data_IF_618040704787
#
_entry.id   IF_618040704787
#
_cell.length_a   1.000
_cell.length_b   1.000
_cell.length_c   1.000
_cell.angle_alpha   90.00
_cell.angle_beta   90.00
_cell.angle_gamma   90.00
#
_symmetry.space_group_name_H-M   'P 1'
#
loop_
_entity.id
_entity.type
_entity.pdbx_description
1 polymer ?
#
# COMPACT_ATOMS: atom_id res chain seq x y z
N UNK A 1 18.60 -13.69 -5.19
CA UNK A 1 18.78 -14.25 -3.42
C UNK A 1 17.60 -15.21 -3.90
N UNK A 2 17.39 -15.89 -2.85
CA UNK A 2 16.53 -16.61 -2.83
C UNK A 2 15.20 -16.15 -2.00
N UNK A 3 13.51 -16.54 -2.86
CA UNK A 3 12.33 -15.62 -2.38
C UNK A 3 11.82 -16.84 -1.43
N UNK A 4 11.32 -16.86 -0.30
CA UNK A 4 10.75 -17.10 0.58
C UNK A 4 9.28 -17.15 0.77
N UNK A 5 8.32 -18.11 0.93
CA UNK A 5 7.05 -18.43 0.76
C UNK A 5 6.22 -18.69 1.99
N UNK A 6 5.99 -17.93 3.13
CA UNK A 6 5.22 -17.94 4.25
C UNK A 6 3.79 -18.24 4.34
N UNK A 7 3.23 -19.15 4.87
CA UNK A 7 1.52 -19.41 4.77
C UNK A 7 1.39 -18.62 5.95
N UNK A 8 0.61 -17.68 5.95
CA UNK A 8 -0.56 -16.65 7.39
C UNK A 8 -1.58 -17.06 7.10
N UNK A 9 -1.98 -18.16 7.75
CA UNK A 9 -3.74 -18.64 7.52
C UNK A 9 -4.09 -17.84 9.29
N UNK A 10 -3.62 -17.31 10.14
CA UNK A 10 -4.22 -16.96 11.23
C UNK A 10 -3.26 -16.32 11.90
N UNK A 11 -3.55 -14.64 11.73
CA UNK A 11 -2.33 -13.48 12.54
C UNK A 11 -1.52 -13.89 13.51
N UNK A 12 -2.60 -14.35 14.59
CA UNK A 12 -2.01 -14.73 15.79
C UNK A 12 -1.18 -16.11 16.14
N UNK A 13 -1.77 -16.99 15.05
CA UNK A 13 -0.64 -18.31 15.41
C UNK A 13 0.97 -17.81 14.24
N UNK A 14 1.02 -16.77 13.59
CA UNK A 14 1.48 -16.73 12.86
C UNK A 14 2.03 -15.22 13.10
N UNK A 15 2.65 -14.76 14.28
CA UNK A 15 2.91 -13.13 14.29
C UNK A 15 4.51 -13.54 14.38
N UNK A 16 4.93 -14.37 14.78
CA UNK A 16 6.89 -14.80 14.16
C UNK A 16 6.63 -14.55 12.70
N UNK A 17 6.16 -14.98 12.00
CA UNK A 17 5.97 -14.96 10.17
C UNK A 17 5.95 -12.74 9.79
N UNK A 18 4.93 -12.34 10.65
CA UNK A 18 4.76 -10.52 10.69
C UNK A 18 6.07 -10.10 11.19
N UNK A 19 6.60 -10.48 12.47
CA UNK A 19 7.30 -9.78 12.85
C UNK A 19 9.05 -10.02 12.16
N UNK A 20 9.18 -11.47 11.65
CA UNK A 20 10.03 -11.53 10.31
C UNK A 20 9.79 -10.21 9.22
N UNK A 21 8.48 -10.56 8.85
CA UNK A 21 8.48 -9.19 7.62
C UNK A 21 8.33 -7.85 8.20
N UNK A 22 8.14 -7.61 8.95
CA UNK A 22 8.17 -6.25 10.10
C UNK A 22 9.59 -5.44 9.99
N UNK A 23 10.57 -6.71 10.27
CA UNK A 23 12.08 -6.76 10.77
C UNK A 23 12.38 -6.71 9.61
N UNK A 24 12.11 -7.52 8.34
CA UNK A 24 12.62 -6.97 7.03
C UNK A 24 12.40 -5.66 6.29
N UNK A 25 11.20 -5.16 6.70
CA UNK A 25 10.85 -3.68 6.24
C UNK A 25 11.84 -2.59 6.59
N UNK A 26 11.81 -2.76 7.78
CA UNK A 26 12.31 -1.91 9.30
C UNK A 26 14.10 -1.89 8.77
N UNK A 27 14.68 -2.91 7.91
CA UNK A 27 16.03 -2.66 7.24
C UNK A 27 15.59 -2.67 6.30
N UNK A 28 14.56 -2.31 5.43
CA UNK A 28 14.95 -1.51 4.06
C UNK A 28 14.51 -3.03 2.58
N UNK A 29 14.09 -3.65 3.37
CA UNK A 29 14.25 -5.18 2.42
C UNK A 29 12.85 -4.66 1.80
N UNK A 30 12.54 -5.46 1.05
CA UNK A 30 10.71 -5.66 -0.07
C UNK A 30 10.20 -7.03 0.56
N UNK A 31 8.99 -6.95 0.79
CA UNK A 31 8.05 -7.70 1.09
C UNK A 31 7.02 -7.60 0.57
N UNK A 32 6.49 -8.70 0.14
CA UNK A 32 5.18 -8.73 -0.58
C UNK A 32 3.80 -9.57 0.75
N UNK A 33 2.70 -8.48 0.42
CA UNK A 33 1.94 -8.49 1.74
C UNK A 33 0.21 -9.32 0.57
N UNK A 34 -0.48 -9.71 1.00
CA UNK A 34 -2.00 -9.77 0.57
C UNK A 34 -2.45 -8.19 0.83
N UNK A 35 -3.62 -8.10 0.41
CA UNK A 35 -4.65 -7.22 0.75
C UNK A 35 -5.22 -7.41 0.06
N UNK A 36 -6.83 -6.78 0.55
CA UNK A 36 -8.33 -7.58 0.07
C UNK A 36 -8.20 -7.00 -1.89
N UNK A 37 -7.73 -6.10 -1.88
CA UNK A 37 -7.61 -6.17 -3.82
C UNK A 37 -6.77 -6.61 -4.04
N UNK A 38 -5.53 -6.58 -4.13
CA UNK A 38 -4.52 -7.45 -4.59
C UNK A 38 -3.17 -7.64 -4.26
N UNK A 39 -2.41 -8.64 -4.05
CA UNK A 39 -0.97 -8.41 -3.25
C UNK A 39 0.04 -7.20 -3.45
N UNK A 40 0.46 -6.49 -2.45
CA UNK A 40 0.84 -5.21 -2.49
C UNK A 40 2.69 -5.71 -2.26
N UNK A 41 3.52 -4.76 -2.74
CA UNK A 41 5.02 -5.26 -2.60
C UNK A 41 5.38 -3.56 -1.59
N UNK A 42 5.87 -4.08 -0.36
CA UNK A 42 5.79 -3.06 0.65
C UNK A 42 7.27 -2.30 0.67
N UNK A 43 7.59 -1.90 0.92
CA UNK A 43 8.92 -1.28 1.33
C UNK A 43 8.38 0.11 2.40
N UNK A 44 9.30 0.41 3.47
CA UNK A 44 9.37 1.25 4.27
C UNK A 44 9.65 2.68 3.53
N UNK A 45 8.56 3.04 3.83
CA UNK A 45 8.15 4.78 3.09
C UNK A 45 8.68 5.90 3.77
N UNK A 46 9.47 5.77 4.44
CA UNK A 46 10.52 6.71 5.01
C UNK A 46 11.97 6.53 4.28
N UNK A 47 12.22 5.57 3.67
CA UNK A 47 13.57 5.16 3.60
C UNK A 47 13.45 5.14 1.88
N UNK A 48 14.35 6.26 1.53
CA UNK A 48 14.63 6.67 0.09
C UNK A 48 15.23 4.97 -0.42
N UNK A 49 15.96 4.37 0.04
CA UNK A 49 17.08 3.36 -0.77
C UNK A 49 15.83 2.60 -0.33
N UNK A 50 15.25 2.07 0.43
CA UNK A 50 14.03 0.77 0.16
C UNK A 50 13.21 1.37 -0.78
N UNK A 51 12.82 2.55 -1.01
CA UNK A 51 11.91 2.95 -1.73
C UNK A 51 12.55 2.53 -2.98
N UNK A 52 13.79 3.43 -3.32
CA UNK A 52 14.48 3.26 -4.83
C UNK A 52 14.40 1.30 -5.44
N UNK A 53 14.57 0.70 -4.18
CA UNK A 53 14.51 -0.94 -4.80
C UNK A 53 13.23 -1.39 -4.93
N UNK A 54 12.43 -0.92 -4.53
CA UNK A 54 11.08 -0.95 -4.96
C UNK A 54 10.21 -0.66 -6.46
N UNK A 55 10.99 0.76 -7.05
CA UNK A 55 11.10 0.40 -8.26
C UNK A 55 11.75 -0.17 -8.88
N UNK A 56 13.23 -0.47 -8.66
CA UNK A 56 14.39 -1.20 -9.11
C UNK A 56 13.48 -2.64 -9.59
N UNK A 57 13.22 -3.02 -8.45
CA UNK A 57 12.30 -4.67 -8.45
C UNK A 57 11.26 -4.44 -9.34
N UNK A 58 10.23 -3.80 -9.98
CA UNK A 58 9.35 -3.57 -10.19
C UNK A 58 9.36 -2.96 -12.05
N UNK A 59 10.45 -2.50 -12.62
CA UNK A 59 11.12 -2.11 -13.27
C UNK A 59 9.66 -1.30 -13.49
N UNK A 60 9.90 0.07 -12.60
CA UNK A 60 8.95 0.74 -12.81
C UNK A 60 9.70 2.38 -12.80
N UNK A 61 9.26 3.02 -14.01
CA UNK A 61 9.81 4.62 -13.61
C UNK A 61 9.43 5.50 -12.50
N UNK A 62 10.60 6.22 -12.13
CA UNK A 62 10.13 7.14 -11.23
C UNK A 62 9.45 7.97 -11.07
N UNK A 63 8.82 8.24 -12.19
CA UNK A 63 7.62 9.69 -12.00
C UNK A 63 6.51 9.03 -11.88
N UNK A 64 6.30 7.93 -11.14
CA UNK A 64 4.92 7.11 -11.36
C UNK A 64 5.05 6.79 -9.61
N UNK A 65 4.71 7.70 -8.92
CA UNK A 65 4.55 7.97 -7.54
C UNK A 65 3.59 6.40 -7.19
N UNK A 66 4.01 6.08 -5.63
CA UNK A 66 3.71 5.14 -5.25
C UNK A 66 2.26 6.00 -3.86
N UNK A 67 1.28 4.78 -3.43
CA UNK A 67 1.04 5.16 -2.12
C UNK A 67 1.11 5.01 -1.30
N UNK A 68 1.07 5.43 0.43
CA UNK A 68 1.50 5.53 1.46
C UNK A 68 0.30 4.14 1.82
N UNK A 69 0.44 3.08 2.81
CA UNK A 69 -0.22 2.37 3.03
C UNK A 69 -0.03 2.43 4.94
N UNK A 70 -1.13 2.59 5.67
CA UNK A 70 -0.98 2.83 7.27
C UNK A 70 -2.11 2.11 7.86
N UNK A 71 -1.70 1.72 8.96
CA UNK A 71 -2.24 0.62 10.14
C UNK A 71 -3.77 1.47 10.42
N UNK A 72 -3.81 2.66 10.85
CA UNK A 72 -4.84 3.81 10.85
C UNK A 72 -4.83 5.41 10.97
N UNK A 73 -5.92 5.62 10.67
CA UNK A 73 -6.30 7.33 10.74
C UNK A 73 -5.56 7.95 11.64
N UNK A 74 -4.87 7.78 12.49
CA UNK A 74 -3.58 8.70 13.43
C UNK A 74 -2.62 8.65 12.36
N UNK A 75 -1.97 7.22 11.90
CA UNK A 75 -1.38 7.77 11.30
C UNK A 75 -1.22 8.80 10.19
N UNK A 76 -2.11 9.35 9.28
CA UNK A 76 -2.25 9.94 8.51
C UNK A 76 -2.20 11.78 8.39
N UNK A 77 -2.14 12.03 9.88
CA UNK A 77 -1.28 13.31 10.36
C UNK A 77 0.06 12.87 10.59
N UNK A 78 0.63 12.21 10.26
CA UNK A 78 1.80 12.25 10.14
C UNK A 78 2.26 12.33 8.67
N UNK A 79 1.95 11.58 7.50
CA UNK A 79 1.90 12.15 6.22
C UNK A 79 1.94 13.11 5.64
N UNK A 80 0.23 13.26 6.02
CA UNK A 80 -0.40 14.63 5.20
C UNK A 80 -0.44 15.96 5.67
N UNK A 81 -0.19 16.94 5.14
CA UNK A 81 -0.01 18.53 5.38
C UNK A 81 -1.12 18.94 6.13
N UNK A 82 -2.08 18.52 5.54
CA UNK A 82 -3.98 19.02 5.60
C UNK A 82 -4.60 17.83 5.06
N UNK A 83 -5.52 17.54 6.13
CA UNK A 83 -6.93 16.35 5.84
C UNK A 83 -8.09 17.30 5.66
N UNK A 84 -8.80 17.54 4.87
CA UNK A 84 -10.11 18.50 4.49
C UNK A 84 -10.92 17.62 4.90
N UNK A 85 -12.22 18.05 5.46
CA UNK A 85 -13.47 17.44 5.49
C UNK A 85 -13.83 16.35 5.15
N UNK A 86 -13.91 16.59 3.69
CA UNK A 86 -14.19 16.19 2.82
C UNK A 86 -13.60 14.07 2.91
N UNK A 87 -12.39 14.61 3.13
CA UNK A 87 -11.20 13.53 3.35
C UNK A 87 -11.78 12.65 4.52
N UNK A 88 -12.04 13.37 5.35
CA UNK A 88 -12.38 13.13 6.81
C UNK A 88 -13.71 12.02 6.64
N UNK A 89 -14.80 12.49 5.96
CA UNK A 89 -15.42 11.34 5.73
C UNK A 89 -15.43 10.44 4.97
N UNK A 90 -14.39 10.50 3.90
CA UNK A 90 -14.31 9.12 2.91
C UNK A 90 -13.28 8.33 3.80
N UNK A 91 -12.47 8.48 5.01
CA UNK A 91 -11.74 7.74 5.88
C UNK A 91 -12.88 7.20 6.78
N UNK A 92 -13.88 8.01 7.51
CA UNK A 92 -14.74 7.58 7.87
C UNK A 92 -15.54 6.55 7.77
N UNK A 93 -15.91 6.66 6.07
CA UNK A 93 -17.10 6.08 5.20
C UNK A 93 -16.28 4.60 5.15
N UNK A 94 -15.06 4.72 4.70
CA UNK A 94 -14.21 3.21 3.59
C UNK A 94 -13.31 3.24 3.58
N UNK A 95 -12.70 3.13 5.18
CA UNK A 95 -11.43 2.76 5.56
C UNK A 95 -11.67 1.77 6.94
N UNK A 96 -10.69 1.16 7.07
CA UNK A 96 -10.32 0.25 6.08
C UNK A 96 -10.98 -0.49 5.41
N UNK A 97 -10.28 -0.24 4.20
CA UNK A 97 -10.85 -0.72 2.50
C UNK A 97 -10.35 -0.25 0.88
N UNK A 98 -10.90 -0.68 0.07
CA UNK A 98 -10.04 -0.56 -1.35
C UNK A 98 -10.29 1.01 -1.60
N UNK A 99 -9.97 2.26 -1.01
CA UNK A 99 -9.67 3.73 -1.24
C UNK A 99 -8.38 3.95 -1.04
N UNK A 100 -8.08 4.62 -2.10
CA UNK A 100 -6.63 5.82 -2.07
C UNK A 100 -6.92 7.17 -1.43
N UNK A 101 -6.78 7.70 -0.75
CA UNK A 101 -7.12 9.20 -0.80
C UNK A 101 -5.86 9.71 -1.25
N UNK A 102 -5.81 11.08 -1.70
CA UNK A 102 -5.07 11.65 -2.04
C UNK A 102 -5.03 13.30 -1.42
N UNK A 103 -3.74 13.23 -0.52
CA UNK A 103 -3.89 14.37 0.30
C UNK A 103 -1.75 15.38 0.01
N UNK A 104 -2.47 16.88 0.21
CA UNK A 104 -0.53 17.69 0.35
C UNK A 104 -0.10 16.63 1.26
N UNK A 105 1.31 16.20 1.01
CA UNK A 105 2.22 15.97 1.85
C UNK A 105 3.00 16.38 2.48
N UNK A 106 3.50 16.14 3.64
CA UNK A 106 4.32 16.83 4.60
C UNK A 106 6.05 16.72 3.63
N UNK A 107 6.74 17.76 4.62
CA UNK A 107 8.08 17.76 3.70
C UNK A 107 8.85 16.39 4.42
N UNK A 108 8.54 15.76 5.32
CA UNK A 108 9.19 14.67 5.73
C UNK A 108 8.51 13.15 4.96
N UNK A 109 8.01 13.43 4.16
CA UNK A 109 7.83 12.10 3.12
C UNK A 109 9.02 12.27 1.89
N UNK A 110 9.60 11.18 1.87
CA UNK A 110 10.60 11.26 0.71
C UNK A 110 9.77 11.88 -0.78
N UNK A 111 10.47 12.72 -1.84
CA UNK A 111 9.72 12.91 -2.94
C UNK A 111 9.55 11.76 -3.83
N UNK A 112 10.64 10.87 -3.46
CA UNK A 112 10.89 9.48 -4.53
C UNK A 112 10.15 8.75 -4.55
N UNK A 113 9.36 8.63 -3.52
CA UNK A 113 7.36 8.05 -3.03
C UNK A 113 6.45 8.71 -3.90
N UNK A 114 6.78 9.98 -3.59
CA UNK A 114 4.96 10.50 -4.55
C UNK A 114 6.23 10.89 -5.71
N UNK A 115 6.69 10.33 -6.58
CA UNK A 115 7.08 10.31 -7.68
C UNK A 115 7.65 12.26 -8.61
N UNK A 116 8.19 12.76 -7.14
CA UNK A 116 8.27 14.29 -7.21
C UNK A 116 7.46 15.34 -6.91
N UNK A 117 5.74 15.14 -6.62
CA UNK A 117 4.39 15.41 -6.41
C UNK A 117 4.62 16.01 -5.03
N UNK A 118 4.11 17.24 -4.78
CA UNK A 118 3.54 17.72 -3.76
C UNK A 118 2.51 17.27 -2.89
N UNK A 119 1.68 15.79 -3.88
CA UNK A 119 0.82 15.32 -2.69
C UNK A 119 0.84 13.34 -2.60
N UNK A 120 0.28 13.44 -1.95
CA UNK A 120 0.46 11.64 -1.74
C UNK A 120 -0.97 11.09 -1.96
N UNK A 121 -0.67 9.83 -2.20
CA UNK A 121 -1.95 8.22 -1.74
C UNK A 121 -1.65 7.80 -0.68
N UNK A 122 -2.97 8.16 0.66
CA UNK A 122 -2.96 7.44 1.64
C UNK A 122 -3.90 6.23 1.26
N UNK A 123 -3.41 4.72 1.86
CA UNK A 123 -4.83 4.17 2.06
C UNK A 123 -4.40 2.90 3.50
N UNK A 124 -5.71 2.62 3.92
CA UNK A 124 -5.64 1.70 4.88
C UNK A 124 -6.23 0.35 4.28
N UNK A 125 -5.44 -0.25 4.25
CA UNK A 125 -5.99 -1.75 3.65
C UNK A 125 -7.08 -2.77 4.92
N UNK A 126 -8.10 -3.36 4.20
CA UNK A 126 -8.49 -4.09 5.00
C UNK A 126 -8.49 -5.54 4.65
N UNK A 127 -7.58 -5.88 5.25
CA UNK A 127 -6.35 -7.19 5.11
C UNK A 127 -6.22 -7.49 7.27
N UNK A 128 -6.19 -8.48 7.25
CA UNK A 128 -5.85 -8.57 8.44
C UNK A 128 -3.94 -8.53 8.74
N UNK A 129 -3.42 -9.19 7.62
CA UNK A 129 -2.33 -9.58 7.58
C UNK A 129 -1.48 -8.22 7.24
N UNK A 130 -1.94 -7.29 6.31
CA UNK A 130 -1.60 -6.58 6.06
C UNK A 130 -1.48 -5.34 6.98
N UNK A 131 -2.28 -5.24 8.02
CA UNK A 131 -2.87 -4.43 8.67
C UNK A 131 -1.62 -4.97 10.44
N UNK A 132 -1.32 -6.54 10.41
CA UNK A 132 -0.71 -6.89 11.54
C UNK A 132 0.48 -6.03 11.21
N UNK A 133 0.88 -5.75 9.63
CA UNK A 133 2.47 -6.09 9.59
C UNK A 133 2.56 -4.49 9.37
N UNK A 134 1.87 -3.56 8.93
CA UNK A 134 1.31 -2.25 9.30
C UNK A 134 1.92 -1.67 10.69
N UNK A 135 1.02 -2.42 11.75
CA UNK A 135 1.04 -2.28 13.01
C UNK A 135 2.78 -2.42 13.93
N UNK A 136 2.81 -3.82 13.17
CA UNK A 136 4.37 -4.39 13.65
C UNK A 136 5.57 -2.96 13.25
N UNK A 137 5.29 -2.61 11.67
CA UNK A 137 6.45 -1.90 11.31
C UNK A 137 6.66 -0.69 11.87
N UNK A 138 5.15 0.14 11.93
CA UNK A 138 5.37 1.15 12.93
C UNK A 138 5.37 2.61 11.92
N UNK A 139 5.53 2.26 10.30
CA UNK A 139 6.01 3.19 9.86
C UNK A 139 4.88 3.07 8.45
N UNK A 140 4.57 4.01 7.61
CA UNK A 140 4.09 4.35 6.79
C UNK A 140 5.02 3.24 5.74
N UNK A 141 3.95 2.30 4.83
CA UNK A 141 4.83 1.40 3.92
C UNK A 141 4.46 2.21 2.20
N UNK A 142 5.04 2.16 1.50
CA UNK A 142 5.18 2.24 0.01
C UNK A 142 4.30 1.38 -0.33
N UNK A 143 3.14 0.85 -1.00
CA UNK A 143 2.73 -0.35 -1.53
C UNK A 143 1.99 -0.29 -2.69
N UNK A 144 2.78 -0.17 -3.58
CA UNK A 144 1.98 -0.72 -4.98
C UNK A 144 1.95 -2.19 -5.17
N UNK A 145 0.98 -2.87 -6.19
CA UNK A 145 0.96 -4.32 -6.76
C UNK A 145 2.18 -4.48 -6.73
N UNK A 146 2.39 -6.26 -6.41
CA UNK A 146 3.45 -6.65 -6.46
C UNK A 146 3.73 -7.74 -7.31
N UNK A 147 3.78 -6.95 -8.80
CA UNK A 147 4.16 -7.12 -9.98
C UNK A 147 5.26 -6.47 -10.80
N UNK A 148 5.81 -7.22 -11.85
CA UNK A 148 6.71 -6.04 -12.77
C UNK A 148 5.35 -5.51 -13.29
N UNK A 149 6.08 -3.99 -14.13
CA UNK A 149 5.28 -2.94 -14.21
C UNK A 149 4.96 -3.28 -15.67
N UNK A 150 3.58 -3.03 -15.98
CA UNK A 150 2.72 -3.51 -17.10
C UNK A 150 2.47 -4.94 -16.92
N UNK A 151 2.89 -5.70 -16.01
CA UNK A 151 2.07 -7.42 -16.18
C UNK A 151 0.72 -7.02 -15.31
N UNK A 152 -0.22 -7.89 -15.08
CA UNK A 152 -1.10 -8.09 -14.52
C UNK A 152 -1.19 -7.85 -12.61
N UNK A 153 -2.03 -7.42 -12.14
CA UNK A 153 -1.96 -7.45 -10.77
C UNK A 153 -1.65 -8.89 -9.94
N UNK A 154 -1.09 -9.37 -9.33
CA UNK A 154 -1.39 -10.07 -8.81
C UNK A 154 -2.91 -10.26 -7.43
N UNK A 155 -3.09 -11.52 -7.90
CA UNK A 155 -4.27 -11.82 -6.70
C UNK A 155 -4.04 -13.19 -6.05
N UNK A 156 -2.29 -13.16 -5.70
CA UNK A 156 -2.81 -15.18 -4.94
C UNK A 156 -0.65 -14.76 -4.43
N UNK A 157 -0.47 -15.46 -3.60
CA UNK A 157 1.24 -15.32 -3.69
C UNK A 157 1.96 -16.50 -4.75
N UNK A 158 1.23 -17.09 -5.41
CA UNK A 158 1.69 -17.62 -6.82
C UNK A 158 2.27 -17.16 -8.02
N UNK A 159 1.04 -16.14 -7.95
CA UNK A 159 1.33 -15.34 -9.01
C UNK A 159 2.67 -14.26 -8.79
N UNK A 160 2.32 -13.48 -7.29
CA UNK A 160 3.40 -12.95 -6.83
C UNK A 160 4.97 -13.70 -7.18
N UNK A 161 4.94 -14.62 -6.93
CA UNK A 161 6.48 -15.47 -6.50
C UNK A 161 6.65 -15.73 -8.49
N UNK A 162 6.24 -16.00 -9.37
CA UNK A 162 5.98 -16.19 -10.66
C UNK A 162 6.73 -14.55 -11.32
N UNK A 163 6.48 -13.48 -10.45
CA UNK A 163 6.59 -12.24 -11.44
C UNK A 163 8.25 -11.86 -10.57
N UNK A 164 8.09 -12.46 -8.89
CA UNK A 164 8.94 -11.66 -8.56
C UNK A 164 9.95 -12.85 -7.76
N UNK A 165 10.25 -13.44 -8.04
CA UNK A 165 11.04 -14.60 -7.49
C UNK A 165 12.63 -13.99 -7.63
N UNK A 166 13.56 -14.51 -6.98
CA UNK A 166 14.91 -13.88 -7.03
C UNK A 166 14.98 -12.05 -6.81
N UNK A 167 14.08 -11.71 -6.81
CA UNK A 167 13.92 -9.91 -6.73
C UNK A 167 13.58 -9.54 -5.40
N UNK A 168 12.73 -10.27 -4.73
CA UNK A 168 12.63 -10.10 -3.08
C UNK A 168 12.74 -11.27 -2.21
N UNK A 169 12.80 -11.19 -0.99
CA UNK A 169 13.26 -11.96 0.09
C UNK A 169 11.83 -12.97 0.56
N UNK A 170 10.90 -12.33 0.48
CA UNK A 170 9.89 -12.54 1.06
C UNK A 170 8.34 -12.42 0.86
N UNK A 171 7.29 -13.54 0.44
CA UNK A 171 6.22 -13.15 0.68
C UNK A 171 5.19 -13.58 1.72
N UNK A 172 4.37 -13.15 2.50
CA UNK A 172 3.47 -13.39 3.02
C UNK A 172 2.21 -14.24 2.15
N UNK A 173 1.91 -15.52 2.25
CA UNK A 173 0.77 -16.07 1.70
C UNK A 173 -0.43 -16.13 2.52
N UNK A 174 -1.06 -14.92 2.53
CA UNK A 174 -2.49 -15.02 2.99
C UNK A 174 -3.68 -15.55 2.40
N UNK A 175 -3.83 -16.45 1.30
CA UNK A 175 -4.25 -16.59 0.20
C UNK A 175 -5.15 -15.68 -1.21
N UNK A 176 -5.95 -16.21 -1.95
CA UNK A 176 -5.98 -15.22 -2.47
C UNK A 176 -7.14 -14.19 -2.08
N UNK A 177 -6.82 -13.40 -2.76
CA UNK A 177 -7.50 -11.45 -3.31
C UNK A 177 -9.04 -11.58 -2.81
N UNK A 178 -10.01 -11.20 -2.07
CA UNK A 178 -11.26 -10.69 -2.51
C UNK A 178 -11.72 -10.39 -3.24
N UNK A 179 -11.55 -9.15 -3.76
CA UNK A 179 -11.64 -8.35 -5.08
C UNK A 179 -11.25 -8.44 -6.40
N UNK A 180 -10.10 -8.46 -6.29
CA UNK A 180 -9.23 -8.66 -7.61
C UNK A 180 -8.98 -7.87 -8.45
N UNK A 181 -9.46 -6.12 -8.07
CA UNK A 181 -10.02 -4.99 -8.35
C UNK A 181 -8.65 -3.95 -7.50
N UNK A 182 -8.33 -3.14 -7.76
CA UNK A 182 -7.62 -1.90 -7.64
C UNK A 182 -8.34 -1.14 -6.62
N UNK A 183 -7.85 -0.51 -6.02
CA UNK A 183 -8.84 0.31 -4.92
C UNK A 183 -8.63 1.97 -5.90
N UNK A 184 -10.07 2.42 -5.74
CA UNK A 184 -10.51 3.71 -6.18
C UNK A 184 -9.83 4.62 -5.34
N UNK A 185 -8.81 5.48 -6.66
CA UNK A 185 -8.04 6.90 -6.16
C UNK A 185 -9.01 8.00 -6.46
N UNK A 186 -9.33 9.02 -5.19
CA UNK A 186 -9.72 10.22 -5.08
C UNK A 186 -8.51 11.48 -4.60
N UNK A 187 -8.56 12.24 -5.62
CA UNK A 187 -7.92 13.39 -5.06
C UNK A 187 -9.00 14.49 -4.05
N UNK A 188 -8.50 14.64 -2.92
CA UNK A 188 -9.30 15.15 -2.10
C UNK A 188 -8.54 16.79 -1.86
N UNK A 189 -7.14 17.37 -2.69
CA UNK A 189 -6.22 18.53 -2.56
C UNK A 189 -7.03 19.80 -3.37
N UNK A 190 -8.13 19.69 -3.62
CA UNK A 190 -9.01 20.57 -4.17
C UNK A 190 -9.99 20.92 -3.52
N UNK A 191 -11.16 21.79 -3.72
CA UNK A 191 -12.50 22.32 -3.26
C UNK A 191 -13.63 21.21 -2.88
N UNK A 192 -13.15 20.56 -4.41
CA UNK A 192 -14.13 18.71 -4.31
C UNK A 192 -13.14 17.75 -4.76
N UNK A 193 -13.82 16.55 -4.30
CA UNK A 193 -13.13 15.00 -4.33
C UNK A 193 -13.31 14.96 -6.02
N UNK A 194 -12.03 14.42 -6.82
CA UNK A 194 -11.49 14.32 -8.40
C UNK A 194 -10.98 12.93 -8.46
N UNK A 195 -11.95 11.49 -9.21
CA UNK A 195 -11.51 10.44 -8.94
C UNK A 195 -10.18 10.29 -9.79
N UNK A 196 -8.84 9.55 -9.86
CA UNK A 196 -7.79 9.99 -10.24
C UNK A 196 -8.25 8.49 -11.20
N UNK A 197 -8.85 7.14 -10.63
CA UNK A 197 -8.41 5.86 -10.76
C UNK A 197 -9.86 5.73 -10.26
N UNK A 198 -11.19 5.10 -11.38
CA UNK A 198 -11.80 3.86 -10.85
C UNK A 198 -11.15 2.46 -10.31
N UNK A 199 -12.15 1.97 -9.44
CA UNK A 199 -11.71 0.79 -8.63
C UNK A 199 -13.08 0.27 -8.04
N UNK A 200 -12.62 -0.22 -7.00
CA UNK A 200 -14.19 -1.32 -6.18
C UNK A 200 -14.74 -0.48 -5.92
N UNK A 201 -14.83 1.01 -5.38
CA UNK A 201 -15.89 1.71 -4.91
C UNK A 201 -15.97 2.80 -6.00
N UNK A 202 -17.64 2.83 -6.52
CA UNK A 202 -18.29 3.25 -7.37
C UNK A 202 -18.27 4.90 -6.83
N UNK A 203 -17.91 5.77 -8.38
CA UNK A 203 -18.18 7.20 -7.85
C UNK A 203 -19.16 8.04 -7.19
N UNK A 204 -20.58 7.14 -7.63
CA UNK A 204 -21.53 7.63 -7.24
C UNK A 204 -21.52 7.48 -5.53
N UNK A 205 -20.94 6.23 -5.28
CA UNK A 205 -20.75 6.22 -3.33
C UNK A 205 -19.57 7.13 -3.04
N UNK A 206 -18.84 7.45 -3.43
CA UNK A 206 -17.66 8.81 -3.08
C UNK A 206 -19.07 9.77 -3.29
N UNK A 207 -19.19 10.39 -3.83
CA UNK A 207 -19.97 11.99 -4.36
C UNK A 207 -21.34 11.88 -3.24
N UNK A 208 -21.87 10.57 -2.79
CA UNK A 208 -23.04 10.53 -2.21
C UNK A 208 -22.09 10.91 -0.51
N UNK A 209 -21.10 10.51 -0.58
CA UNK A 209 -20.33 10.37 1.22
C UNK A 209 -19.77 11.97 1.84
N UNK A 210 -19.45 13.10 0.37
CA UNK A 210 -18.82 13.69 1.07
C UNK A 210 -18.98 15.42 0.80
#
# INVERSE_FOLDING_TARGET
>A
METKIISVNDVQKNMDSIREAATMLRNGQLVAIPTETVYGLAANGLDEVAVKSLYDAKDRPYYKAFSLQVADVAMVKDIAARVPNMALKLFERFCPGPITIVLPRKSSIPKRVTGGKSTVGIRIPDNEIALAVLREVGVPLAVPSANISAHPSPTSAKMVYDDMKGLIPLILDGGPCNLGIESTIVDCTGDEPMIIRHGAISEKEIMECV
#
